data_IF_593312713881
#
_entry.id   IF_593312713881
#
_cell.length_a   1.000
_cell.length_b   1.000
_cell.length_c   1.000
_cell.angle_alpha   90.00
_cell.angle_beta   90.00
_cell.angle_gamma   90.00
#
_symmetry.space_group_name_H-M   'P 1'
#
loop_
_entity.id
_entity.type
_entity.pdbx_description
1 polymer ?
#
# COMPACT_ATOMS: atom_id res chain seq x y z
N UNK A 1 10.21 -24.19 18.69
CA UNK A 1 10.42 -22.21 18.28
C UNK A 1 9.76 -22.17 17.59
N UNK A 2 8.76 -21.40 16.66
CA UNK A 2 7.59 -21.73 15.99
C UNK A 2 8.24 -20.00 14.89
N UNK A 3 9.36 -20.50 14.14
CA UNK A 3 9.61 -18.82 13.22
C UNK A 3 8.31 -18.66 12.56
N UNK A 4 7.75 -17.43 14.03
CA UNK A 4 6.28 -16.57 12.93
C UNK A 4 6.71 -16.16 11.17
N UNK A 5 6.20 -16.77 10.57
CA UNK A 5 6.74 -16.50 9.02
C UNK A 5 6.59 -14.98 8.90
N UNK A 6 7.25 -14.35 8.17
CA UNK A 6 6.79 -12.62 7.85
C UNK A 6 5.81 -12.62 7.20
N UNK A 7 4.34 -12.11 7.50
CA UNK A 7 3.38 -12.25 6.35
C UNK A 7 3.00 -10.59 6.29
N UNK A 8 2.77 -10.67 4.47
CA UNK A 8 2.78 -9.04 3.74
C UNK A 8 1.01 -9.61 3.25
N UNK A 9 0.82 -7.90 3.04
CA UNK A 9 -0.42 -7.65 2.43
C UNK A 9 0.13 -7.33 0.24
N UNK A 10 -0.05 -8.46 -0.26
CA UNK A 10 0.24 -7.91 -0.98
C UNK A 10 -0.56 -6.68 -2.30
N UNK A 11 0.15 -5.73 -2.71
CA UNK A 11 -0.38 -4.66 -3.55
C UNK A 11 -0.03 -4.79 -4.86
N UNK A 12 -0.43 -5.13 -5.49
CA UNK A 12 -0.58 -5.81 -7.19
C UNK A 12 -0.71 -4.10 -7.88
N UNK A 13 -1.13 -3.05 -7.54
CA UNK A 13 -1.51 -2.37 -8.18
C UNK A 13 -2.28 -2.33 -9.51
N UNK A 14 -2.04 -1.70 -10.74
CA UNK A 14 -2.86 -1.35 -11.88
C UNK A 14 -2.13 -2.72 -12.77
N UNK A 15 -0.87 -2.73 -13.02
CA UNK A 15 -0.12 -2.99 -14.28
C UNK A 15 -0.15 -4.79 -14.01
N UNK A 16 0.03 -5.04 -13.34
CA UNK A 16 0.92 -6.73 -13.01
C UNK A 16 -0.56 -7.56 -13.00
N UNK A 17 -1.81 -7.48 -12.55
CA UNK A 17 -2.60 -8.13 -12.37
C UNK A 17 -3.61 -8.23 -14.21
N UNK A 18 -3.01 -7.34 -14.71
CA UNK A 18 -3.58 -7.29 -15.65
C UNK A 18 -2.86 -7.29 -16.99
N UNK A 19 -1.61 -6.97 -16.79
CA UNK A 19 -0.38 -7.29 -18.40
C UNK A 19 0.41 -7.96 -17.82
N UNK A 20 1.20 -8.16 -16.71
CA UNK A 20 2.18 -9.14 -16.16
C UNK A 20 1.78 -10.03 -15.15
N UNK A 21 0.97 -10.84 -15.70
CA UNK A 21 0.54 -11.74 -14.29
C UNK A 21 2.24 -12.84 -14.27
N UNK A 22 2.72 -13.15 -15.02
CA UNK A 22 3.85 -13.97 -14.51
C UNK A 22 4.91 -13.16 -13.74
N UNK A 23 4.77 -11.98 -13.78
CA UNK A 23 5.80 -11.65 -12.66
C UNK A 23 4.98 -11.97 -10.81
N UNK A 24 3.79 -11.57 -10.85
CA UNK A 24 2.99 -11.93 -9.98
C UNK A 24 3.44 -13.24 -9.72
N UNK A 25 2.95 -14.47 -10.79
CA UNK A 25 3.41 -15.75 -10.83
C UNK A 25 4.97 -16.22 -10.08
N UNK A 26 5.03 -15.37 -10.84
CA UNK A 26 7.13 -15.67 -10.21
C UNK A 26 7.18 -15.19 -8.98
N UNK A 27 6.80 -14.02 -8.28
CA UNK A 27 6.98 -13.18 -6.94
C UNK A 27 6.36 -13.92 -5.97
N UNK A 28 5.06 -15.22 -6.05
CA UNK A 28 4.87 -15.55 -5.10
C UNK A 28 5.37 -16.97 -4.82
N UNK A 29 5.73 -17.60 -6.02
CA UNK A 29 6.60 -18.78 -5.89
C UNK A 29 8.37 -18.50 -5.19
N UNK A 30 8.61 -17.44 -5.78
CA UNK A 30 9.86 -16.90 -4.66
C UNK A 30 9.54 -17.33 -3.13
N UNK A 31 8.77 -15.98 -2.67
CA UNK A 31 8.81 -15.50 -1.51
C UNK A 31 7.79 -16.99 -0.58
N UNK A 32 7.11 -18.26 -1.21
CA UNK A 32 6.89 -19.00 -0.67
C UNK A 32 8.01 -20.01 -0.37
N UNK A 33 9.07 -19.58 -1.20
CA UNK A 33 9.88 -20.92 -1.10
C UNK A 33 11.36 -20.28 0.37
N UNK A 34 11.21 -19.38 0.20
CA UNK A 34 11.65 -17.64 1.19
C UNK A 34 11.28 -18.02 2.53
N UNK A 35 10.15 -18.22 2.65
CA UNK A 35 9.24 -18.29 3.95
C UNK A 35 8.45 -17.27 4.25
N UNK A 36 7.88 -16.34 3.52
CA UNK A 36 7.29 -15.10 3.35
C UNK A 36 5.84 -15.79 2.98
N UNK A 37 5.08 -15.30 3.91
CA UNK A 37 3.52 -15.28 3.41
C UNK A 37 2.95 -13.96 2.63
N UNK A 38 2.59 -14.43 1.71
CA UNK A 38 1.41 -13.21 1.10
C UNK A 38 0.16 -13.36 1.00
N UNK A 39 -0.37 -12.33 1.97
CA UNK A 39 -2.14 -12.71 1.94
C UNK A 39 -2.42 -11.45 1.10
N UNK A 40 -3.56 -11.76 0.54
CA UNK A 40 -4.05 -10.78 -0.52
C UNK A 40 -5.07 -9.28 -0.24
N UNK A 41 -4.68 -8.37 -0.61
CA UNK A 41 -5.50 -7.16 -0.31
C UNK A 41 -6.39 -6.88 -0.51
N UNK A 42 -7.83 -6.87 0.53
CA UNK A 42 -9.26 -7.34 -0.42
C UNK A 42 -9.45 -6.39 -0.88
N UNK A 43 -9.04 -5.30 -0.84
CA UNK A 43 -9.75 -3.96 -1.64
C UNK A 43 -8.29 -3.17 -1.54
N UNK A 44 -8.31 -2.73 -3.54
CA UNK A 44 -7.38 -1.55 -3.48
C UNK A 44 -8.01 -0.93 -4.25
N UNK A 45 -7.59 0.77 -4.55
CA UNK A 45 -7.61 1.33 -5.38
C UNK A 45 -5.77 1.70 -6.38
N UNK A 46 -5.66 2.72 -7.03
CA UNK A 46 -4.45 3.12 -7.63
C UNK A 46 -3.86 3.46 -6.46
N UNK A 47 -2.49 3.50 -6.43
CA UNK A 47 -1.90 3.87 -5.50
C UNK A 47 -1.30 5.51 -5.86
N UNK A 48 -2.10 6.15 -6.68
CA UNK A 48 -1.66 7.62 -7.09
C UNK A 48 -1.00 8.10 -7.90
N UNK A 49 0.15 7.25 -8.35
CA UNK A 49 0.97 7.43 -9.46
C UNK A 49 0.32 7.60 -10.94
N UNK A 50 0.69 8.57 -11.80
CA UNK A 50 1.11 10.22 -11.51
C UNK A 50 0.46 11.07 -11.22
N UNK A 51 -0.67 11.21 -10.53
CA UNK A 51 -1.63 11.88 -9.76
C UNK A 51 -0.83 12.81 -9.30
N UNK A 52 -0.11 13.37 -9.12
CA UNK A 52 0.95 14.05 -8.44
C UNK A 52 0.67 15.84 -8.94
N UNK A 53 1.10 15.70 -10.57
CA UNK A 53 0.79 17.03 -10.96
C UNK A 53 -0.76 17.21 -11.36
N UNK A 54 -1.66 17.09 -11.31
CA UNK A 54 -2.86 16.91 -11.73
C UNK A 54 -3.34 17.52 -10.33
N UNK A 55 -3.22 16.70 -9.47
CA UNK A 55 -3.81 16.99 -7.90
C UNK A 55 -3.43 16.09 -6.84
N UNK A 56 -2.54 17.06 -6.14
CA UNK A 56 -1.85 16.94 -5.01
C UNK A 56 -2.38 15.85 -3.71
N UNK A 57 -3.89 16.63 -3.53
CA UNK A 57 -4.77 15.86 -2.55
C UNK A 57 -5.35 14.74 -3.04
N UNK A 58 -5.92 14.61 -4.24
CA UNK A 58 -6.31 13.25 -4.79
C UNK A 58 -4.96 12.03 -4.98
N UNK A 59 -3.74 12.40 -5.02
CA UNK A 59 -2.83 11.32 -4.79
C UNK A 59 -2.48 11.04 -3.44
N UNK A 60 -2.40 12.14 -2.67
CA UNK A 60 -2.50 11.67 -1.28
C UNK A 60 -3.82 10.73 -0.79
N UNK A 61 -4.83 11.38 -0.96
CA UNK A 61 -6.43 10.51 -0.62
C UNK A 61 -6.25 8.78 -1.25
N UNK A 62 -5.58 8.68 -2.02
CA UNK A 62 -5.85 6.99 -2.60
C UNK A 62 -4.87 6.76 -2.51
N UNK A 63 -3.67 7.28 -2.11
CA UNK A 63 -2.47 5.79 -1.56
C UNK A 63 -2.94 6.29 0.09
N UNK A 64 -3.62 7.00 0.22
CA UNK A 64 -3.37 7.07 2.12
C UNK A 64 -4.86 5.73 2.27
N UNK A 65 -6.06 6.06 1.52
CA UNK A 65 -6.87 4.77 1.56
C UNK A 65 -6.15 3.69 1.38
N UNK A 66 -5.33 3.18 0.63
CA UNK A 66 -4.57 1.71 0.31
C UNK A 66 -3.69 1.63 2.01
N UNK A 67 -3.27 2.40 2.82
CA UNK A 67 -2.43 2.24 3.64
C UNK A 67 -3.07 2.11 4.98
N UNK A 68 -4.75 2.60 5.08
CA UNK A 68 -5.64 2.27 5.89
C UNK A 68 -6.44 1.07 5.79
N UNK A 69 -6.66 0.64 4.27
CA UNK A 69 -7.13 -0.73 4.79
C UNK A 69 -6.10 -1.63 5.03
N UNK A 70 -4.70 -1.36 5.20
CA UNK A 70 -3.83 -2.18 5.09
C UNK A 70 -3.36 -1.98 7.50
N UNK A 71 -3.74 -0.87 7.54
CA UNK A 71 -4.15 -1.01 9.05
C UNK A 71 -5.09 -1.60 9.55
N UNK A 72 -6.13 -1.70 8.68
CA UNK A 72 -7.23 -2.43 9.06
C UNK A 72 -6.76 -3.93 9.27
N UNK A 73 -5.86 -4.78 8.49
CA UNK A 73 -5.83 -5.93 8.45
C UNK A 73 -4.45 -6.44 9.82
N UNK A 74 -3.80 -4.90 9.73
CA UNK A 74 -2.93 -5.16 10.61
C UNK A 74 -1.54 -5.81 9.79
N UNK A 75 -1.34 -5.37 8.68
CA UNK A 75 -0.12 -6.21 8.22
C UNK A 75 0.38 -4.73 7.08
N UNK A 76 1.96 -5.26 7.04
CA UNK A 76 2.79 -4.71 6.11
C UNK A 76 2.03 -4.35 4.60
N UNK A 77 2.49 -3.61 3.47
CA UNK A 77 2.36 -3.58 2.50
C UNK A 77 3.71 -4.22 1.99
N UNK A 78 3.19 -4.84 0.80
CA UNK A 78 4.56 -5.49 -0.19
C UNK A 78 4.41 -5.23 -1.53
N UNK A 79 4.78 -4.26 -2.41
CA UNK A 79 4.73 -4.13 -3.37
C UNK A 79 5.84 -4.48 -4.66
N UNK A 80 4.94 -4.67 -5.54
CA UNK A 80 6.16 -5.49 -6.89
C UNK A 80 6.42 -4.36 -8.24
N UNK A 81 5.76 -2.99 -7.56
CA UNK A 81 6.09 -2.15 -8.37
C UNK A 81 6.84 -0.97 -7.78
N UNK A 82 7.80 -0.53 -8.37
CA UNK A 82 8.27 1.15 -8.10
C UNK A 82 7.86 1.90 -7.87
N UNK A 83 6.95 2.01 -9.05
CA UNK A 83 5.72 3.65 -8.72
C UNK A 83 4.84 3.47 -7.49
N UNK A 84 4.36 2.15 -7.61
CA UNK A 84 3.31 2.32 -6.05
C UNK A 84 4.34 2.69 -4.98
N UNK A 85 5.66 1.61 -4.77
CA UNK A 85 6.22 1.66 -3.79
C UNK A 85 6.38 3.18 -3.57
N UNK A 86 7.30 4.08 -4.39
CA UNK A 86 7.13 5.41 -4.44
C UNK A 86 6.59 6.27 -3.95
N UNK A 87 5.52 5.97 -4.45
CA UNK A 87 3.84 6.87 -3.84
C UNK A 87 3.45 6.57 -2.79
N UNK A 88 3.46 5.18 -2.23
CA UNK A 88 2.82 4.67 -0.93
C UNK A 88 3.72 5.18 0.25
N UNK A 89 5.14 5.02 0.15
CA UNK A 89 5.80 5.10 0.88
C UNK A 89 6.16 6.66 1.05
N UNK A 90 6.14 7.08 0.34
CA UNK A 90 6.24 9.08 0.33
C UNK A 90 5.15 9.37 0.90
N UNK A 91 3.49 9.09 0.49
CA UNK A 91 2.46 9.76 0.88
C UNK A 91 2.62 9.23 2.90
N UNK A 92 2.89 8.11 3.17
CA UNK A 92 3.02 7.16 4.39
C UNK A 92 3.61 8.00 5.56
N UNK A 93 5.19 8.58 4.69
CA UNK A 93 5.88 9.68 5.22
C UNK A 93 5.49 10.71 5.44
N UNK A 94 5.37 11.52 4.41
CA UNK A 94 3.98 12.81 4.30
C UNK A 94 3.52 13.10 5.40
N UNK A 95 2.08 11.66 5.43
CA UNK A 95 1.50 11.83 6.47
C UNK A 95 1.85 11.84 7.67
N UNK A 96 3.18 10.89 8.37
CA UNK A 96 3.43 11.17 9.38
C UNK A 96 4.34 12.58 9.74
N UNK A 97 4.70 13.21 9.03
CA UNK A 97 5.43 13.73 9.41
C UNK A 97 4.85 15.42 9.35
N UNK A 98 3.70 15.73 8.63
CA UNK A 98 2.80 16.90 8.16
C UNK A 98 1.57 16.53 8.80
N UNK A 99 1.37 17.24 10.11
CA UNK A 99 0.14 17.39 10.74
C UNK A 99 -1.23 17.66 10.33
N UNK A 100 -0.67 18.90 9.45
CA UNK A 100 -1.96 19.57 8.95
C UNK A 100 -2.62 19.02 7.29
N UNK A 101 -1.37 18.03 6.72
CA UNK A 101 -1.63 16.99 5.54
C UNK A 101 -2.50 16.09 5.96
N UNK A 102 -2.09 15.09 7.30
CA UNK A 102 -2.47 14.37 7.79
C UNK A 102 -4.25 14.72 7.82
N UNK A 103 -4.16 15.83 8.66
CA UNK A 103 -5.97 16.03 9.07
C UNK A 103 -6.82 16.54 8.34
N UNK A 104 -6.17 17.05 6.94
CA UNK A 104 -7.23 17.37 5.31
C UNK A 104 -7.23 16.25 5.24
N UNK A 105 -6.42 15.07 4.51
CA UNK A 105 -6.58 14.21 4.44
C UNK A 105 -7.41 12.70 4.71
N UNK A 106 -7.70 13.37 6.01
CA UNK A 106 -8.10 12.16 7.52
C UNK A 106 -9.74 12.81 7.14
N UNK A 107 -9.93 14.20 6.99
CA UNK A 107 -11.28 14.85 6.61
C UNK A 107 -12.44 14.00 5.32
N UNK A 108 -11.61 14.02 4.10
CA UNK A 108 -12.23 12.86 2.97
C UNK A 108 -11.55 11.49 3.32
N UNK A 109 -10.84 11.04 3.85
CA UNK A 109 -11.17 9.55 4.19
C UNK A 109 -12.27 9.05 5.19
N UNK A 110 -12.50 10.30 6.11
CA UNK A 110 -13.25 9.83 6.97
C UNK A 110 -15.39 9.62 6.08
N UNK A 111 -15.23 10.25 5.31
CA UNK A 111 -16.36 10.49 4.12
C UNK A 111 -16.62 8.98 3.80
N UNK A 112 -15.46 7.65 3.85
CA UNK A 112 -15.40 6.44 3.69
C UNK A 112 -15.17 5.71 4.62
N UNK A 113 -15.23 6.06 6.13
CA UNK A 113 -15.41 5.55 7.09
C UNK A 113 -14.01 4.93 7.65
N UNK A 114 -12.99 6.02 7.13
CA UNK A 114 -11.03 5.49 6.96
C UNK A 114 -10.38 6.50 8.11
N UNK A 115 -9.51 6.01 8.18
CA UNK A 115 -8.36 7.48 9.44
C UNK A 115 -7.15 6.63 9.25
N UNK A 116 -6.19 7.56 8.76
CA UNK A 116 -5.21 7.08 8.68
C UNK A 116 -4.14 7.39 9.80
N UNK A 117 -3.51 6.27 10.20
CA UNK A 117 -2.73 6.58 11.57
C UNK A 117 -1.25 6.60 11.53
N UNK A 118 -1.02 5.59 10.39
CA UNK A 118 0.41 5.88 10.08
C UNK A 118 1.34 4.16 11.21
N UNK A 119 0.63 3.14 10.82
CA UNK A 119 0.66 2.26 11.87
C UNK A 119 1.59 1.01 11.06
N UNK A 120 1.61 1.55 9.85
CA UNK A 120 1.77 0.19 8.65
C UNK A 120 3.54 1.25 7.96
N UNK A 121 4.12 -0.23 7.21
CA UNK A 121 4.96 0.00 6.50
C UNK A 121 4.66 -0.24 4.91
N UNK A 122 5.50 0.38 4.08
CA UNK A 122 5.81 -0.35 2.80
C UNK A 122 7.05 -0.84 2.49
N UNK A 123 7.08 -2.42 2.26
CA UNK A 123 8.15 -2.93 1.74
C UNK A 123 8.29 -2.88 -0.17
N UNK A 124 8.94 -3.11 -0.69
CA UNK A 124 9.55 -3.54 -2.03
C UNK A 124 10.30 -4.62 -1.87
N UNK A 125 9.69 -5.56 -3.13
CA UNK A 125 10.09 -7.35 -3.56
C UNK A 125 11.79 -7.02 -4.26
#
# INVERSE_FOLDING_TARGET
>A
MSEEKPRYLLFLGCVIPYRLSSYEISARKVLAKLGVELVEMPEYNCCGFPMDPVNHDVMLTLAARNLCVAERENLNILTLCNGCFGTLCKVNKTLKEDKEERERINKYLAEFGMEFKGTIEVKHL
#
